data_IF_605037354365
#
_entry.id   IF_605037354365
#
_cell.length_a   1.000
_cell.length_b   1.000
_cell.length_c   1.000
_cell.angle_alpha   90.00
_cell.angle_beta   90.00
_cell.angle_gamma   90.00
#
_symmetry.space_group_name_H-M   'P 1'
#
loop_
_entity.id
_entity.type
_entity.pdbx_description
1 polymer ?
#
# COMPACT_ATOMS: atom_id res chain seq x y z
N UNK A 1 36.33 51.13 6.31
CA UNK A 1 35.27 50.91 6.40
C UNK A 1 34.61 49.71 5.73
N UNK A 2 35.26 48.22 6.05
CA UNK A 2 34.93 46.80 5.49
C UNK A 2 34.55 46.09 6.54
N UNK A 3 34.14 46.24 7.51
CA UNK A 3 33.60 45.22 8.41
C UNK A 3 31.86 45.22 8.18
N UNK A 4 31.49 46.52 7.86
CA UNK A 4 29.37 46.77 6.85
C UNK A 4 29.52 46.04 5.79
N UNK A 5 30.04 45.43 4.91
CA UNK A 5 29.62 44.90 3.65
C UNK A 5 29.86 43.17 3.74
N UNK A 6 30.63 43.08 4.93
CA UNK A 6 31.00 41.48 5.43
C UNK A 6 29.97 40.82 5.65
N UNK A 7 28.98 41.82 6.76
CA UNK A 7 28.03 41.10 7.90
C UNK A 7 26.62 41.23 6.78
N UNK A 8 26.57 41.79 6.26
CA UNK A 8 25.16 42.05 5.21
C UNK A 8 25.29 40.57 4.17
N UNK A 9 26.40 40.50 3.42
CA UNK A 9 26.16 39.43 2.89
C UNK A 9 26.49 37.77 3.28
N UNK A 10 26.44 37.96 4.76
CA UNK A 10 26.09 36.76 5.81
C UNK A 10 24.74 36.30 6.33
N UNK A 11 24.23 37.99 5.77
CA UNK A 11 22.90 37.53 6.41
C UNK A 11 21.77 37.80 5.80
N UNK A 12 21.78 38.17 4.07
CA UNK A 12 21.75 37.32 2.60
C UNK A 12 21.57 35.84 2.19
N UNK A 13 23.25 35.25 3.01
CA UNK A 13 23.31 34.38 2.47
C UNK A 13 22.12 32.93 3.30
N UNK A 14 22.05 33.80 4.50
CA UNK A 14 21.22 33.08 5.60
C UNK A 14 19.97 32.59 5.13
N UNK A 15 19.24 33.95 4.32
CA UNK A 15 18.13 33.71 3.94
C UNK A 15 17.93 32.86 2.57
N UNK A 16 18.92 32.78 1.68
CA UNK A 16 19.03 32.31 0.60
C UNK A 16 18.99 30.89 1.05
N UNK A 17 20.23 30.29 2.39
CA UNK A 17 19.66 28.75 2.72
C UNK A 17 18.51 28.55 3.67
N UNK A 18 17.52 29.51 3.98
CA UNK A 18 16.45 29.11 3.94
C UNK A 18 15.45 29.25 2.58
N UNK A 19 15.66 28.40 2.30
CA UNK A 19 14.76 27.69 0.77
C UNK A 19 13.10 28.11 1.15
N UNK A 20 12.67 29.11 -0.16
CA UNK A 20 11.07 29.56 -0.11
C UNK A 20 10.29 28.13 0.20
N UNK A 21 10.24 28.52 1.98
CA UNK A 21 9.35 27.14 1.95
C UNK A 21 7.29 27.13 1.39
N UNK A 22 7.47 26.60 0.46
CA UNK A 22 6.34 26.39 -0.23
C UNK A 22 5.12 26.79 0.47
N UNK A 23 4.09 26.87 0.54
CA UNK A 23 3.36 26.42 1.93
C UNK A 23 2.38 25.52 1.28
N UNK A 24 2.29 25.03 -0.36
CA UNK A 24 2.30 23.90 -0.83
C UNK A 24 2.78 22.45 -0.77
N UNK A 25 4.14 22.82 -0.40
CA UNK A 25 5.64 21.86 0.15
C UNK A 25 4.87 20.62 1.57
N UNK A 26 4.62 21.29 2.13
CA UNK A 26 4.30 20.23 3.22
C UNK A 26 2.46 19.82 3.03
N UNK A 27 1.73 19.82 2.16
CA UNK A 27 0.79 19.24 1.75
C UNK A 27 0.79 17.47 1.57
N UNK A 28 0.22 16.30 2.05
CA UNK A 28 0.93 15.69 1.81
C UNK A 28 0.14 14.89 0.13
N UNK A 29 0.32 14.68 -0.10
CA UNK A 29 -0.29 14.12 -1.56
C UNK A 29 -0.63 12.41 -1.30
N UNK A 30 0.37 11.95 -0.72
CA UNK A 30 0.33 10.12 -0.61
C UNK A 30 0.42 9.97 0.90
N UNK A 31 -0.32 9.29 2.17
CA UNK A 31 0.15 8.49 3.13
C UNK A 31 -0.19 7.53 3.33
N UNK A 32 1.15 6.75 3.24
CA UNK A 32 0.67 5.36 4.11
C UNK A 32 0.77 5.17 5.69
N UNK A 33 0.07 5.42 6.36
CA UNK A 33 0.42 5.62 8.25
C UNK A 33 1.26 4.58 8.88
N UNK A 34 1.77 5.12 9.36
CA UNK A 34 3.74 3.97 9.92
C UNK A 34 4.04 3.78 8.96
N UNK A 35 4.28 4.26 7.73
CA UNK A 35 5.23 3.84 6.57
C UNK A 35 5.80 4.69 5.96
N UNK A 36 4.55 5.22 5.05
CA UNK A 36 5.62 6.63 4.31
C UNK A 36 4.87 8.09 4.34
N UNK A 37 4.94 9.32 4.17
CA UNK A 37 4.17 9.90 2.99
C UNK A 37 5.27 10.55 2.28
N UNK A 38 4.32 10.75 1.24
CA UNK A 38 4.61 11.75 0.28
C UNK A 38 4.12 12.71 -0.17
N UNK A 39 4.70 13.98 -0.34
CA UNK A 39 4.10 15.58 -0.13
C UNK A 39 4.29 16.07 -1.82
N UNK A 40 3.28 17.02 -1.91
CA UNK A 40 3.23 17.83 -3.51
C UNK A 40 4.54 18.38 -3.57
N UNK A 41 5.53 18.43 -2.55
CA UNK A 41 7.00 18.82 -3.38
C UNK A 41 7.52 17.94 -3.30
N UNK A 42 7.24 16.17 -3.87
CA UNK A 42 8.28 15.43 -3.80
C UNK A 42 9.08 15.21 -2.56
N UNK A 43 8.94 15.59 -1.79
CA UNK A 43 9.42 14.96 -0.30
C UNK A 43 9.06 13.73 0.01
N UNK A 44 9.60 13.15 0.53
CA UNK A 44 9.19 11.85 1.39
C UNK A 44 9.73 11.25 2.60
N UNK A 45 8.88 11.05 3.77
CA UNK A 45 9.20 10.89 4.76
C UNK A 45 8.58 9.57 4.92
N UNK A 46 9.71 8.64 5.60
CA UNK A 46 9.72 7.27 6.23
C UNK A 46 10.31 6.69 7.14
N UNK A 47 9.05 5.92 7.12
CA UNK A 47 9.34 5.94 8.94
C UNK A 47 9.66 4.38 8.91
N UNK A 48 9.82 4.59 10.63
CA UNK A 48 10.10 2.78 11.05
C UNK A 48 9.45 1.45 10.44
N UNK A 49 10.49 0.78 9.91
CA UNK A 49 10.12 -0.50 9.09
C UNK A 49 10.54 -0.07 7.02
N UNK A 50 10.81 0.82 6.79
CA UNK A 50 10.73 1.32 5.58
C UNK A 50 12.64 1.87 5.43
N UNK A 51 12.92 2.11 6.16
CA UNK A 51 14.58 2.04 6.17
C UNK A 51 14.83 1.47 5.20
N UNK A 52 15.53 2.14 3.99
CA UNK A 52 16.14 1.81 2.66
C UNK A 52 17.32 0.92 3.16
N UNK A 53 17.90 -0.05 4.06
CA UNK A 53 18.69 -0.86 4.32
C UNK A 53 18.02 -2.16 4.46
N UNK A 54 17.23 -2.31 4.03
CA UNK A 54 16.93 -3.83 3.98
C UNK A 54 16.83 -4.57 1.90
N UNK A 55 15.94 -3.33 1.55
CA UNK A 55 15.50 -3.71 -0.01
C UNK A 55 15.38 -2.00 -0.68
N UNK A 56 16.26 -2.20 -1.45
CA UNK A 56 15.94 -0.31 -1.85
C UNK A 56 14.81 -0.92 -3.12
N UNK A 57 14.41 -0.20 -3.78
CA UNK A 57 13.62 -0.29 -4.57
C UNK A 57 14.11 -0.49 -5.85
N UNK A 58 13.61 -1.87 -6.55
CA UNK A 58 14.59 -2.07 -7.69
C UNK A 58 14.46 -1.51 -8.80
N UNK A 59 15.46 -0.85 -9.18
CA UNK A 59 15.09 0.21 -10.56
C UNK A 59 14.68 -0.41 -11.74
N UNK A 60 13.47 0.37 -12.32
CA UNK A 60 12.72 -0.34 -13.39
C UNK A 60 13.78 -0.28 -14.24
N UNK A 61 13.70 -2.05 -14.68
CA UNK A 61 14.47 -2.63 -15.76
C UNK A 61 15.94 -3.27 -15.53
N UNK A 62 16.13 -3.32 -14.25
CA UNK A 62 16.83 -4.10 -14.00
C UNK A 62 16.40 -5.96 -14.66
N UNK A 63 17.62 -6.52 -15.25
CA UNK A 63 17.31 -7.89 -15.92
C UNK A 63 17.10 -8.50 -14.12
N UNK A 64 17.60 -8.55 -13.18
CA UNK A 64 17.41 -9.42 -12.34
C UNK A 64 16.13 -9.18 -11.45
N UNK A 65 16.11 -8.48 -11.83
CA UNK A 65 13.87 -7.83 -11.38
C UNK A 65 12.98 -8.81 -12.56
N UNK A 66 13.09 -10.04 -12.70
CA UNK A 66 12.04 -10.73 -13.86
C UNK A 66 10.66 -10.63 -13.31
N UNK A 67 10.49 -10.02 -11.83
CA UNK A 67 8.91 -10.01 -11.25
C UNK A 67 8.21 -8.41 -10.95
N UNK A 68 8.36 -7.69 -12.08
CA UNK A 68 7.53 -6.52 -11.91
C UNK A 68 6.44 -6.12 -11.60
N UNK A 69 5.97 -5.47 -10.99
CA UNK A 69 4.72 -5.24 -10.73
C UNK A 69 3.24 -5.84 -11.15
N UNK A 70 3.36 -5.74 -12.78
CA UNK A 70 2.27 -6.47 -13.71
C UNK A 70 3.02 -8.05 -13.85
N UNK A 71 3.94 -8.83 -13.33
CA UNK A 71 4.48 -9.79 -13.51
C UNK A 71 2.78 -10.85 -12.90
N UNK A 72 2.58 -11.75 -13.63
CA UNK A 72 1.18 -12.88 -13.08
C UNK A 72 1.33 -13.47 -11.82
N UNK A 73 2.70 -13.47 -11.65
CA UNK A 73 2.95 -14.16 -9.88
C UNK A 73 2.90 -12.91 -8.61
N UNK A 74 2.69 -11.55 -9.10
CA UNK A 74 2.41 -10.80 -8.53
C UNK A 74 1.15 -9.88 -8.48
N UNK A 75 0.81 -9.96 -9.63
CA UNK A 75 -0.08 -9.24 -10.47
C UNK A 75 -1.36 -10.03 -11.10
N UNK A 76 -2.04 -11.25 -10.25
CA UNK A 76 -2.64 -12.36 -11.01
C UNK A 76 -3.76 -11.91 -12.29
N UNK A 77 -4.02 -10.28 -11.97
CA UNK A 77 -5.05 -10.03 -13.25
C UNK A 77 -4.33 -9.83 -14.26
N UNK A 78 -3.55 -9.69 -14.88
CA UNK A 78 -2.58 -9.76 -16.10
C UNK A 78 -2.41 -10.85 -16.92
N UNK A 79 -2.83 -11.90 -16.36
CA UNK A 79 -3.15 -13.81 -17.09
C UNK A 79 -4.48 -13.97 -16.41
N UNK A 80 -5.55 -13.88 -17.40
CA UNK A 80 -7.05 -13.87 -16.21
C UNK A 80 -7.20 -15.25 -17.47
N UNK A 81 -6.71 -16.00 -18.25
CA UNK A 81 -6.77 -17.09 -18.83
C UNK A 81 -6.68 -18.38 -17.35
N UNK A 82 -5.41 -18.19 -16.64
CA UNK A 82 -5.11 -19.07 -15.32
C UNK A 82 -6.16 -18.88 -14.25
N UNK A 83 -7.35 -17.95 -14.69
CA UNK A 83 -8.17 -18.11 -13.33
C UNK A 83 -8.76 -18.87 -13.49
N UNK A 84 -9.67 -18.97 -14.59
CA UNK A 84 -10.30 -20.27 -15.19
C UNK A 84 -10.16 -21.18 -14.76
N UNK A 85 -9.12 -21.62 -14.36
CA UNK A 85 -8.27 -23.38 -14.19
C UNK A 85 -8.15 -22.95 -12.54
N UNK A 86 -9.08 -22.56 -11.47
CA UNK A 86 -8.81 -22.24 -10.05
C UNK A 86 -9.17 -24.07 -9.33
N UNK A 87 -8.47 -24.76 -8.70
CA UNK A 87 -8.49 -26.16 -8.51
C UNK A 87 -9.41 -26.40 -7.18
N UNK A 88 -10.40 -25.02 -7.10
CA UNK A 88 -10.86 -25.41 -5.61
C UNK A 88 -12.07 -24.93 -6.04
N UNK A 89 -13.46 -25.29 -5.58
CA UNK A 89 -14.84 -24.82 -5.67
C UNK A 89 -15.58 -23.54 -5.07
N UNK A 90 -14.85 -22.93 -4.58
CA UNK A 90 -14.88 -21.96 -3.21
C UNK A 90 -13.70 -21.17 -3.60
N UNK A 91 -13.97 -19.81 -2.73
CA UNK A 91 -12.95 -18.62 -2.82
C UNK A 91 -13.49 -17.52 -2.20
N UNK A 92 -12.72 -17.33 -0.66
CA UNK A 92 -13.68 -16.35 -0.03
C UNK A 92 -12.17 -15.03 -0.21
N UNK A 93 -12.51 -14.24 -0.51
CA UNK A 93 -11.43 -12.72 -0.41
C UNK A 93 -11.99 -11.79 1.01
N UNK A 94 -10.92 -12.02 1.77
CA UNK A 94 -11.12 -10.49 3.27
C UNK A 94 -10.17 -9.56 3.14
N UNK A 95 -11.14 -7.96 3.42
CA UNK A 95 -10.48 -6.81 3.36
C UNK A 95 -11.01 -6.53 4.62
N UNK A 96 -10.07 -5.18 4.77
CA UNK A 96 -10.77 -4.05 5.23
C UNK A 96 -10.91 -2.54 4.67
N UNK A 97 -11.63 -2.15 5.01
CA UNK A 97 -12.36 -0.79 4.24
C UNK A 97 -10.76 0.24 4.82
N UNK A 98 -10.41 0.44 5.78
CA UNK A 98 -9.07 0.95 5.23
C UNK A 98 -7.62 0.23 5.01
N UNK A 99 -8.02 -0.70 4.55
CA UNK A 99 -6.82 -1.50 3.71
C UNK A 99 -5.89 -0.83 2.64
N UNK A 100 -4.89 -0.40 2.48
CA UNK A 100 -3.68 0.18 1.38
C UNK A 100 -4.24 -0.65 0.06
N UNK A 101 -4.37 -1.85 0.31
CA UNK A 101 -5.23 -2.71 -0.62
C UNK A 101 -6.68 -3.04 -0.97
N UNK A 102 -7.57 -2.50 -0.41
CA UNK A 102 -8.81 -2.53 -0.54
C UNK A 102 -9.73 -2.37 -1.90
N UNK A 103 -9.00 -1.41 -3.05
CA UNK A 103 -8.71 -1.89 -4.50
C UNK A 103 -8.63 -3.14 -4.91
N UNK A 104 -7.31 -3.04 -4.49
CA UNK A 104 -6.94 -4.30 -5.33
C UNK A 104 -8.00 -5.95 -4.53
N UNK A 105 -8.16 -5.87 -3.68
CA UNK A 105 -9.13 -6.83 -3.13
C UNK A 105 -10.07 -6.92 -4.08
N UNK A 106 -10.85 -5.45 -3.83
CA UNK A 106 -12.00 -5.75 -4.88
C UNK A 106 -12.32 -6.04 -6.29
N UNK A 107 -10.97 -5.88 -6.74
CA UNK A 107 -10.59 -5.73 -8.09
C UNK A 107 -10.44 -7.58 -8.62
N UNK A 108 -9.67 -8.17 -7.79
CA UNK A 108 -9.11 -9.44 -7.28
C UNK A 108 -10.72 -10.68 -7.06
N UNK A 109 -11.66 -10.05 -6.27
CA UNK A 109 -12.58 -10.54 -6.22
C UNK A 109 -13.44 -10.46 -7.73
N UNK A 110 -13.59 -9.51 -8.01
CA UNK A 110 -14.51 -9.24 -9.59
C UNK A 110 -13.57 -10.08 -10.62
N UNK A 111 -12.32 -9.62 -10.85
CA UNK A 111 -11.32 -10.54 -11.90
C UNK A 111 -12.09 -11.96 -11.70
N UNK A 112 -12.33 -12.51 -10.80
CA UNK A 112 -12.56 -14.26 -10.05
C UNK A 112 -13.98 -14.37 -10.88
N UNK A 113 -14.78 -13.42 -10.56
CA UNK A 113 -16.01 -13.39 -11.36
C UNK A 113 -16.24 -13.38 -12.80
N UNK A 114 -15.43 -12.86 -13.08
CA UNK A 114 -15.49 -12.34 -14.55
C UNK A 114 -14.46 -13.63 -15.66
N UNK A 115 -13.52 -14.24 -14.75
CA UNK A 115 -12.95 -15.19 -15.91
C UNK A 115 -13.22 -16.66 -16.11
N UNK A 116 -14.19 -16.73 -16.11
CA UNK A 116 -15.41 -17.95 -16.77
C UNK A 116 -14.71 -18.98 -15.53
N UNK A 117 -14.37 -18.71 -14.81
CA UNK A 117 -14.06 -20.49 -13.30
C UNK A 117 -15.64 -19.94 -12.78
N UNK A 118 -16.04 -21.62 -12.71
CA UNK A 118 -17.51 -21.93 -12.19
C UNK A 118 -17.70 -22.25 -11.14
N UNK A 119 -16.42 -21.53 -10.34
CA UNK A 119 -16.81 -21.77 -8.54
C UNK A 119 -17.54 -20.58 -8.12
N UNK A 120 -17.53 -20.67 -6.46
CA UNK A 120 -18.06 -19.32 -5.81
C UNK A 120 -17.31 -18.70 -5.03
N UNK A 121 -16.98 -16.86 -5.36
CA UNK A 121 -16.50 -16.07 -4.35
C UNK A 121 -17.17 -15.33 -3.32
N UNK A 122 -16.67 -15.58 -2.25
CA UNK A 122 -17.23 -14.51 -1.22
C UNK A 122 -16.20 -13.82 -0.98
N UNK A 123 -17.08 -12.18 -0.94
CA UNK A 123 -16.01 -11.59 -0.88
C UNK A 123 -16.52 -10.62 0.67
N UNK A 124 -15.48 -10.85 1.54
CA UNK A 124 -16.05 -10.04 3.19
C UNK A 124 -15.16 -8.59 2.96
N UNK A 125 -15.85 -7.73 3.55
CA UNK A 125 -14.94 -5.89 4.03
C UNK A 125 -15.43 -5.99 5.16
N UNK A 126 -14.59 -5.68 5.70
CA UNK A 126 -14.50 -5.18 7.51
C UNK A 126 -14.46 -3.56 7.78
N UNK A 127 -15.52 -3.00 7.91
CA UNK A 127 -15.50 -1.69 8.01
C UNK A 127 -15.09 -0.98 9.11
N UNK A 128 -14.24 0.07 8.79
CA UNK A 128 -13.54 0.59 10.09
C UNK A 128 -12.14 0.34 10.63
N UNK A 129 -12.09 -0.75 9.98
CA UNK A 129 -10.70 -1.61 10.01
C UNK A 129 -9.43 -1.29 8.99
N UNK A 130 -8.37 -1.18 9.85
CA UNK A 130 -7.09 -1.14 8.53
C UNK A 130 -6.36 -2.39 8.15
N UNK A 131 -5.19 -2.01 7.62
CA UNK A 131 -4.44 -3.45 6.90
C UNK A 131 -4.18 -4.51 8.26
N UNK A 132 -4.47 -5.84 7.93
CA UNK A 132 -4.34 -6.92 8.66
C UNK A 132 -4.57 -6.69 10.32
N UNK A 133 -5.21 -5.89 10.20
CA UNK A 133 -6.17 -5.13 11.89
C UNK A 133 -6.15 -6.50 13.25
N UNK A 134 -6.84 -7.69 12.32
CA UNK A 134 -6.91 -8.88 13.08
C UNK A 134 -5.56 -9.37 14.03
N UNK A 135 -4.50 -8.93 13.41
CA UNK A 135 -2.90 -10.02 14.13
C UNK A 135 -2.81 -8.65 15.38
N UNK A 136 -3.12 -7.24 15.24
CA UNK A 136 -2.28 -6.51 16.09
C UNK A 136 -4.13 -6.23 17.42
N UNK A 137 -5.25 -6.60 16.74
CA UNK A 137 -6.65 -5.99 17.36
C UNK A 137 -7.22 -7.60 17.59
N UNK A 138 -6.31 -8.60 17.49
CA UNK A 138 -6.54 -10.30 17.79
C UNK A 138 -7.82 -10.22 18.86
N UNK A 139 -7.96 -9.12 19.92
CA UNK A 139 -9.32 -9.55 21.19
C UNK A 139 -10.74 -8.75 20.40
N UNK A 140 -10.36 -7.92 19.49
CA UNK A 140 -11.75 -7.02 19.28
C UNK A 140 -13.01 -7.91 18.68
N UNK A 141 -14.29 -7.36 18.51
CA UNK A 141 -15.14 -7.94 18.08
C UNK A 141 -14.91 -8.18 16.47
N UNK A 142 -14.78 -7.43 15.87
CA UNK A 142 -14.06 -7.47 14.22
C UNK A 142 -13.33 -8.53 14.24
N UNK A 143 -12.22 -8.69 14.99
CA UNK A 143 -11.15 -9.63 14.39
C UNK A 143 -11.87 -10.78 15.04
N UNK A 144 -12.76 -10.98 16.00
CA UNK A 144 -13.29 -12.18 16.36
C UNK A 144 -14.89 -12.50 15.20
N UNK A 145 -15.07 -11.72 14.59
CA UNK A 145 -16.34 -12.15 13.17
C UNK A 145 -15.31 -11.98 11.83
N UNK A 146 -14.57 -11.59 11.85
CA UNK A 146 -13.43 -12.02 10.45
C UNK A 146 -13.06 -13.56 10.80
N UNK A 147 -12.64 -13.58 11.91
CA UNK A 147 -12.23 -15.30 12.32
C UNK A 147 -13.29 -16.29 12.09
N UNK A 148 -14.25 -16.06 12.70
CA UNK A 148 -15.80 -16.95 12.61
C UNK A 148 -16.15 -16.97 10.94
N UNK A 149 -16.37 -15.78 10.62
CA UNK A 149 -16.19 -15.68 8.24
C UNK A 149 -15.53 -16.91 7.97
N UNK A 150 -13.78 -16.69 7.87
CA UNK A 150 -13.07 -17.50 7.89
C UNK A 150 -12.93 -19.16 8.38
N UNK A 151 -13.29 -19.58 9.39
CA UNK A 151 -13.72 -20.09 10.03
C UNK A 151 -14.76 -20.92 9.02
N UNK A 152 -16.11 -20.45 9.43
CA UNK A 152 -17.36 -20.97 8.35
C UNK A 152 -16.75 -21.10 7.08
N UNK A 153 -16.09 -20.26 6.43
CA UNK A 153 -15.98 -21.16 5.22
C UNK A 153 -14.65 -22.20 4.89
N UNK A 154 -13.90 -22.37 5.46
CA UNK A 154 -13.23 -23.37 5.85
C UNK A 154 -13.74 -24.66 6.58
N UNK A 155 -14.86 -24.60 7.29
CA UNK A 155 -15.60 -25.43 7.91
C UNK A 155 -16.86 -26.13 7.15
N UNK A 156 -17.52 -25.43 6.10
CA UNK A 156 -18.51 -25.75 4.84
C UNK A 156 -17.78 -26.99 4.02
N UNK A 157 -16.95 -27.85 4.25
CA UNK A 157 -16.39 -28.66 3.46
C UNK A 157 -17.20 -30.10 3.84
#
# INVERSE_FOLDING_TARGET
MELGHQNALIMENLQAKAGVMDPGSDIIEYERPGVVRVYKSGRVERFDGTDTNTVPPCPSGDPANQFGPDHPYINPATSPGEWSQLGCGRVLVTTAELCWFVDRARAYAEGIKACGWDGEVEFHETKGEEHVYFLFKSGCDNAVKELAVVADFVGRC
#
